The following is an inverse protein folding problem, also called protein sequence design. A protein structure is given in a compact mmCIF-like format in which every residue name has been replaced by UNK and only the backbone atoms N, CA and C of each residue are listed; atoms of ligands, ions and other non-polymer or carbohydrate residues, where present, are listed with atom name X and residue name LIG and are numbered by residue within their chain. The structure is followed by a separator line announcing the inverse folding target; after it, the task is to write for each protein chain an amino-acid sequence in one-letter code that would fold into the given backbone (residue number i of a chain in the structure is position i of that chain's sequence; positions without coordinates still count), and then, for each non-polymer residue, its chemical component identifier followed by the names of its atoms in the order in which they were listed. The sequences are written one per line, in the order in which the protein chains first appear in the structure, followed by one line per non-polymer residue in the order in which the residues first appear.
data_IF_546627096901
#
_entry.id   IF_546627096901
#
_cell.length_a   1.000
_cell.length_b   1.000
_cell.length_c   1.000
_cell.angle_alpha   90.00
_cell.angle_beta   90.00
_cell.angle_gamma   90.00
#
_symmetry.space_group_name_H-M   'P 1'
#
loop_
_entity.id
_entity.type
_entity.pdbx_description
1 polymer ?
#
# COMPACT_ATOMS: atom_id res chain seq x y z
N UNK A 1 -20.18 8.00 -19.72
CA UNK A 1 -19.71 8.39 -18.07
C UNK A 1 -18.51 8.26 -17.81
N UNK A 2 -18.03 9.50 -17.34
CA UNK A 2 -16.25 9.04 -17.15
C UNK A 2 -16.43 8.46 -15.63
N UNK A 3 -15.13 7.39 -15.84
CA UNK A 3 -14.73 5.80 -15.00
C UNK A 3 -14.52 6.83 -13.61
N UNK A 4 -15.28 6.51 -12.43
CA UNK A 4 -14.49 7.01 -10.84
C UNK A 4 -13.85 6.48 -10.90
N UNK A 5 -12.60 7.00 -10.00
CA UNK A 5 -11.59 5.93 -9.63
C UNK A 5 -12.14 5.27 -8.22
N UNK A 6 -12.04 4.48 -7.98
CA UNK A 6 -12.09 3.84 -7.07
C UNK A 6 -11.05 2.99 -5.82
N UNK A 7 -10.78 3.59 -4.58
CA UNK A 7 -10.35 3.80 -3.28
C UNK A 7 -10.58 2.87 -2.18
N UNK A 8 -9.80 2.29 -1.64
CA UNK A 8 -9.67 1.58 -0.45
C UNK A 8 -9.36 2.06 0.60
N UNK A 9 -9.83 2.37 1.71
CA UNK A 9 -9.53 2.75 2.86
C UNK A 9 -9.82 1.43 4.25
N UNK A 10 -9.26 1.56 5.18
CA UNK A 10 -9.63 0.79 6.46
C UNK A 10 -10.25 1.72 7.41
N UNK A 11 -11.08 1.55 8.26
CA UNK A 11 -11.57 2.28 9.75
C UNK A 11 -10.26 2.04 10.43
N UNK A 12 -9.78 3.52 11.24
CA UNK A 12 -8.78 3.59 12.07
C UNK A 12 -9.26 3.15 13.58
N UNK A 13 -10.89 2.69 13.71
CA UNK A 13 -11.26 2.19 14.99
C UNK A 13 -9.71 1.55 16.05
N UNK A 14 -9.16 1.08 15.95
CA UNK A 14 -7.76 -0.25 16.09
C UNK A 14 -6.61 0.54 15.66
N UNK A 15 -6.49 1.59 15.34
CA UNK A 15 -5.06 2.66 15.21
C UNK A 15 -4.25 2.98 16.25
N UNK A 16 -3.17 2.52 16.45
CA UNK A 16 -2.09 2.87 17.32
C UNK A 16 -0.59 2.91 17.24
N UNK A 17 -0.20 3.36 18.06
CA UNK A 17 1.35 3.11 17.89
C UNK A 17 1.92 2.27 18.52
N UNK A 18 2.30 1.01 18.46
CA UNK A 18 2.31 0.01 19.56
C UNK A 18 3.88 -0.39 19.74
N UNK A 19 4.63 -0.27 18.66
CA UNK A 19 6.05 -1.12 18.46
C UNK A 19 6.86 0.25 17.58
N UNK A 20 8.20 -0.16 16.89
CA UNK A 20 8.82 0.76 15.99
C UNK A 20 9.80 0.05 15.30
N UNK A 21 8.31 -0.29 13.63
CA UNK A 21 9.05 -0.84 12.16
C UNK A 21 9.75 0.41 11.39
N UNK A 22 9.73 1.48 12.01
CA UNK A 22 10.44 3.05 10.79
C UNK A 22 10.91 3.74 11.87
N UNK A 23 11.68 4.56 11.52
CA UNK A 23 12.26 5.81 12.31
C UNK A 23 10.80 6.93 12.46
N UNK A 24 9.91 6.96 12.16
CA UNK A 24 9.00 7.98 12.11
C UNK A 24 8.00 7.03 13.82
N UNK A 25 8.01 5.73 13.99
CA UNK A 25 7.21 5.42 15.32
C UNK A 25 8.14 5.45 16.52
N UNK A 26 9.13 6.15 16.31
CA UNK A 26 9.66 6.49 17.40
C UNK A 26 9.59 7.87 18.51
N UNK A 27 8.48 8.53 17.96
CA UNK A 27 8.18 9.99 18.14
C UNK A 27 7.21 10.20 19.44
N UNK A 28 6.82 8.85 20.01
CA UNK A 28 6.18 8.93 21.33
C UNK A 28 4.40 8.69 20.93
N UNK A 29 3.79 9.11 21.56
CA UNK A 29 2.15 8.32 21.88
C UNK A 29 1.31 9.02 21.25
N UNK A 30 0.72 8.59 20.24
CA UNK A 30 -0.67 9.13 19.67
C UNK A 30 -1.78 9.76 19.86
N UNK A 31 -2.54 10.74 19.97
CA UNK A 31 -4.06 10.78 19.70
C UNK A 31 -4.66 10.33 19.10
N UNK A 32 -5.38 9.35 19.73
CA UNK A 32 -6.00 8.16 18.68
C UNK A 32 -7.92 9.03 18.66
N UNK A 33 -7.83 9.78 19.26
CA UNK A 33 -9.08 10.88 18.89
C UNK A 33 -9.21 11.51 17.73
N UNK A 34 -7.85 12.41 17.39
CA UNK A 34 -7.67 13.16 17.07
C UNK A 34 -6.83 12.40 15.23
N UNK A 35 -6.21 11.44 15.48
CA UNK A 35 -5.96 10.39 14.55
C UNK A 35 -7.63 9.70 13.57
N UNK A 36 -8.35 9.62 14.33
CA UNK A 36 -9.54 9.53 13.59
C UNK A 36 -10.36 10.73 13.50
N UNK A 37 -10.39 11.78 13.45
CA UNK A 37 -10.98 13.00 13.17
C UNK A 37 -10.09 13.25 11.65
N UNK A 38 -8.67 13.12 11.71
CA UNK A 38 -7.97 13.62 10.15
C UNK A 38 -8.05 12.32 9.19
N UNK A 39 -8.82 11.04 9.49
CA UNK A 39 -8.51 10.13 8.72
C UNK A 39 -10.26 9.96 8.44
N UNK A 40 -11.53 10.90 9.02
CA UNK A 40 -12.67 10.94 8.69
C UNK A 40 -12.47 12.40 7.86
N UNK A 41 -11.61 13.40 8.19
CA UNK A 41 -11.49 14.52 6.70
C UNK A 41 -11.05 14.40 5.52
N UNK A 42 -9.55 13.28 5.54
CA UNK A 42 -9.36 12.92 4.26
C UNK A 42 -10.31 11.82 3.65
N UNK A 43 -10.89 10.99 4.39
CA UNK A 43 -12.53 9.95 3.58
C UNK A 43 -13.00 10.97 2.81
N UNK A 44 -13.68 12.17 3.89
CA UNK A 44 -14.74 13.22 3.14
C UNK A 44 -13.76 13.70 2.26
N UNK A 45 -12.44 14.11 1.78
CA UNK A 45 -12.68 14.63 0.66
C UNK A 45 -12.24 13.85 -0.32
N UNK A 46 -11.71 12.75 0.02
CA UNK A 46 -11.42 11.64 -1.44
C UNK A 46 -13.26 11.31 -1.85
N UNK A 47 -13.82 10.83 -1.27
CA UNK A 47 -14.88 10.49 -1.29
C UNK A 47 -16.02 11.64 -2.54
N UNK A 48 -15.40 12.89 -2.51
CA UNK A 48 -15.91 13.76 -3.72
C UNK A 48 -15.39 13.52 -4.97
N UNK A 49 -14.11 12.70 -5.14
CA UNK A 49 -13.70 12.97 -6.46
C UNK A 49 -13.58 10.91 -6.31
N UNK A 50 -13.67 10.20 -5.65
CA UNK A 50 -13.84 8.35 -5.95
C UNK A 50 -14.43 7.60 -5.11
N UNK A 51 -14.69 7.17 -5.63
CA UNK A 51 -15.84 5.75 -4.55
C UNK A 51 -15.01 5.40 -3.91
N UNK A 52 -15.11 5.14 -2.61
CA UNK A 52 -13.93 4.86 -1.39
C UNK A 52 -15.17 3.59 -1.17
N UNK A 53 -14.42 2.56 -1.00
CA UNK A 53 -14.82 1.46 0.02
C UNK A 53 -14.18 1.23 1.11
N UNK A 54 -14.55 0.95 2.14
CA UNK A 54 -14.10 0.98 3.61
C UNK A 54 -14.18 -0.36 3.95
N UNK A 55 -12.75 -0.61 4.43
CA UNK A 55 -12.75 -2.31 5.54
C UNK A 55 -13.03 -1.70 6.73
N UNK A 56 -13.19 -3.41 7.38
CA UNK A 56 -13.48 -3.17 9.27
C UNK A 56 -11.90 -3.19 9.48
N UNK A 57 -12.02 -2.26 10.74
CA UNK A 57 -10.50 -2.54 11.72
C UNK A 57 -10.59 -3.56 12.19
N UNK A 58 -9.56 -4.00 12.80
CA UNK A 58 -9.01 -5.40 13.67
C UNK A 58 -8.26 -5.34 14.74
N UNK A 59 -9.06 -5.56 15.71
CA UNK A 59 -7.80 -5.68 17.15
C UNK A 59 -6.73 -5.82 16.97
N UNK A 60 -5.46 -5.66 17.46
CA UNK A 60 -4.20 -6.12 17.25
C UNK A 60 -3.30 -5.89 16.02
N UNK A 61 -4.28 -5.24 15.04
CA UNK A 61 -3.58 -4.96 13.77
C UNK A 61 -3.48 -3.41 13.39
N UNK A 62 -2.76 -2.74 14.28
CA UNK A 62 -3.15 -1.17 14.21
C UNK A 62 -2.63 -0.60 12.96
N UNK A 63 -1.51 -1.33 12.20
CA UNK A 63 -1.28 -0.81 10.63
C UNK A 63 -2.58 -1.10 9.65
N UNK A 64 -3.06 -1.48 10.21
CA UNK A 64 -3.74 -2.45 8.96
C UNK A 64 -4.95 -1.02 8.58
N UNK A 65 -4.72 0.31 8.86
CA UNK A 65 -5.44 1.50 8.25
C UNK A 65 -4.53 1.99 7.04
N UNK A 66 -2.95 1.59 6.67
CA UNK A 66 -2.66 2.00 6.16
C UNK A 66 -2.57 0.81 4.37
N UNK A 67 -3.50 1.02 4.12
CA UNK A 67 -4.06 -0.46 3.50
C UNK A 67 -3.52 0.10 1.72
N UNK A 68 -2.57 1.42 1.58
CA UNK A 68 -1.11 1.10 0.31
C UNK A 68 -0.64 0.07 0.64
N UNK A 69 -0.29 -0.38 1.57
CA UNK A 69 0.48 -1.82 1.56
C UNK A 69 -0.51 -2.91 1.63
N UNK A 70 -1.44 -3.15 0.99
CA UNK A 70 -2.61 -4.20 1.31
C UNK A 70 -2.36 -4.97 -0.32
N UNK A 71 -1.31 -4.63 -1.10
CA UNK A 71 -0.54 -5.17 -2.53
C UNK A 71 -0.52 -3.96 -3.39
N UNK A 72 -0.52 -4.76 -4.09
CA UNK A 72 -0.63 -4.41 -5.89
C UNK A 72 -1.68 -4.78 -6.86
N UNK A 73 -2.45 -3.51 -7.05
CA UNK A 73 -4.08 -3.65 -8.30
C UNK A 73 -3.40 -3.52 -9.85
N UNK A 74 -3.88 -4.35 -10.90
CA UNK A 74 -3.54 -4.26 -12.09
C UNK A 74 -4.87 -5.01 -12.86
N UNK A 75 -5.90 -3.99 -13.18
CA UNK A 75 -6.87 -4.77 -13.77
C UNK A 75 -7.64 -5.53 -12.38
N UNK A 76 -7.96 -6.67 -12.85
CA UNK A 76 -8.91 -7.75 -11.86
C UNK A 76 -8.13 -8.65 -11.21
N UNK A 77 -6.60 -8.11 -11.40
CA UNK A 77 -5.34 -9.02 -10.62
C UNK A 77 -4.94 -7.96 -9.42
N UNK A 78 -5.26 -9.08 -8.41
CA UNK A 78 -4.43 -8.14 -6.80
C UNK A 78 -3.34 -9.40 -6.28
N UNK A 79 -2.42 -8.58 -6.47
CA UNK A 79 -0.69 -9.23 -6.17
C UNK A 79 -0.69 -8.62 -3.92
N UNK A 80 -1.29 -9.65 -3.04
CA UNK A 80 -1.09 -8.99 -1.66
C UNK A 80 0.48 -9.21 -1.54
N UNK A 81 0.25 -8.23 -0.39
CA UNK A 81 2.22 -7.61 0.12
C UNK A 81 2.21 -8.91 1.21
N UNK A 82 3.67 -9.24 0.95
CA UNK A 82 3.86 -10.10 1.84
C UNK A 82 4.95 -8.75 3.12
N UNK A 83 5.09 -8.69 4.50
CA UNK A 83 5.05 -8.25 4.85
C UNK A 83 7.07 -8.71 5.81
N UNK A 84 7.74 -7.01 5.22
CA UNK A 84 8.87 -7.95 6.31
C UNK A 84 8.99 -7.93 7.40
N UNK A 85 8.16 -7.27 8.35
CA UNK A 85 7.74 -7.23 9.75
C UNK A 85 7.17 -8.24 10.05
N UNK A 86 6.80 -9.00 10.89
CA UNK A 86 6.26 -9.49 11.83
C UNK A 86 4.72 -9.13 12.51
N UNK A 87 5.21 -8.06 12.97
CA UNK A 87 4.14 -6.79 13.42
C UNK A 87 3.04 -6.96 12.60
N UNK A 88 3.20 -6.89 11.13
CA UNK A 88 2.14 -6.45 9.87
C UNK A 88 1.42 -7.56 9.48
N UNK A 89 2.73 -8.79 9.64
CA UNK A 89 1.92 -10.18 9.17
C UNK A 89 0.63 -10.42 9.06
N UNK A 90 0.12 -10.31 9.96
CA UNK A 90 -1.52 -10.51 10.57
C UNK A 90 -2.59 -10.05 9.60
N UNK A 91 -2.05 -8.85 8.73
CA UNK A 91 -2.65 -7.98 8.14
C UNK A 91 -3.16 -8.62 6.26
N UNK A 92 -2.05 -9.65 6.22
CA UNK A 92 -2.13 -10.16 4.72
C UNK A 92 -3.88 -10.81 4.61
N UNK A 93 -4.19 -11.94 4.97
CA UNK A 93 -5.69 -12.71 5.12
C UNK A 93 -6.42 -11.72 4.71
N UNK A 94 -6.48 -10.67 5.81
CA UNK A 94 -7.62 -9.74 5.62
C UNK A 94 -7.57 -8.81 4.35
N UNK A 95 -6.54 -8.37 3.74
CA UNK A 95 -6.55 -7.75 2.32
C UNK A 95 -6.84 -8.86 1.79
N UNK A 96 -6.33 -9.88 1.53
CA UNK A 96 -6.54 -11.08 0.75
C UNK A 96 -7.98 -11.28 0.66
N UNK A 97 -8.98 -11.51 1.76
CA UNK A 97 -9.83 -12.63 1.67
C UNK A 97 -10.91 -10.92 1.21
N UNK A 98 -10.27 -9.56 1.58
CA UNK A 98 -11.56 -8.52 1.54
C UNK A 98 -11.08 -8.31 -0.27
N UNK A 99 -10.17 -8.98 -1.07
CA UNK A 99 -10.20 -8.56 -2.52
C UNK A 99 -10.77 -9.73 -3.14
N UNK A 100 -10.79 -11.29 -2.81
CA UNK A 100 -11.39 -12.58 -3.06
C UNK A 100 -12.77 -12.19 -3.08
N UNK A 101 -13.66 -11.73 -1.75
CA UNK A 101 -14.58 -11.04 -1.71
C UNK A 101 -15.49 -10.24 -2.72
N UNK A 102 -14.62 -9.70 -3.84
CA UNK A 102 -14.65 -8.43 -4.56
C UNK A 102 -14.66 -8.99 -5.90
N UNK A 103 -14.14 -10.12 -6.04
CA UNK A 103 -14.16 -11.02 -7.18
C UNK A 103 -12.52 -10.56 -7.87
N UNK A 104 -11.76 -9.95 -7.50
CA UNK A 104 -10.22 -10.01 -7.79
C UNK A 104 -9.85 -11.39 -7.70
N UNK A 105 -8.81 -11.75 -8.94
CA UNK A 105 -8.06 -12.46 -9.20
C UNK A 105 -6.92 -12.07 -8.35
N UNK A 106 -6.63 -13.02 -7.38
CA UNK A 106 -5.20 -13.24 -6.39
C UNK A 106 -4.40 -13.88 -6.66
N UNK A 107 -3.24 -13.25 -6.83
CA UNK A 107 -2.44 -14.08 -7.40
C UNK A 107 -0.65 -13.56 -6.48
N UNK A 108 -0.35 -14.79 -5.62
CA UNK A 108 0.78 -14.65 -4.45
C UNK A 108 2.62 -14.19 -4.83
N UNK A 109 2.73 -13.87 -4.14
CA UNK A 109 4.42 -14.24 -4.76
C UNK A 109 4.98 -15.47 -3.87
N UNK A 110 5.89 -15.80 -5.17
CA UNK A 110 6.59 -17.07 -4.57
C UNK A 110 7.24 -16.75 -3.10
N UNK A 111 7.24 -18.08 -2.48
CA UNK A 111 7.76 -18.22 -1.17
C UNK A 111 9.22 -17.76 -0.53
N UNK A 112 9.49 -16.73 0.38
CA UNK A 112 10.74 -16.28 0.66
C UNK A 112 10.40 -14.64 -0.30
N UNK A 113 10.15 -14.33 -0.53
CA UNK A 113 9.95 -13.09 -0.99
C UNK A 113 9.01 -11.94 -0.31
N UNK A 114 9.61 -10.84 -0.24
CA UNK A 114 9.10 -9.71 0.17
C UNK A 114 8.02 -8.50 -0.82
N UNK A 115 6.79 -7.99 -0.64
CA UNK A 115 7.17 -7.05 -1.33
C UNK A 115 5.76 -6.09 -0.42
N UNK A 116 6.06 -4.94 -0.24
CA UNK A 116 4.92 -3.93 0.64
C UNK A 116 3.72 -3.13 0.07
N UNK A 117 3.49 -3.91 -1.40
CA UNK A 117 2.21 -3.67 -2.48
C UNK A 117 2.58 -2.14 -2.62
N UNK A 118 1.37 -1.43 -2.84
CA UNK A 118 1.29 -0.35 -3.91
C UNK A 118 2.20 1.20 -3.29
N UNK A 119 2.49 0.77 -1.36
CA UNK A 119 3.51 1.49 -0.80
C UNK A 119 4.92 1.31 -2.10
N UNK A 120 5.15 0.31 -1.85
CA UNK A 120 6.60 0.14 -2.12
C UNK A 120 6.44 0.08 -4.32
N UNK A 121 5.28 -0.15 -4.75
CA UNK A 121 5.08 -0.77 -6.33
C UNK A 121 3.50 -0.07 -6.56
N UNK A 122 4.77 1.79 -7.37
CA UNK A 122 3.61 2.19 -7.60
C UNK A 122 3.23 2.17 -9.60
N UNK A 123 2.26 1.91 -10.22
CA UNK A 123 1.77 1.46 -11.09
C UNK A 123 1.75 2.94 -12.19
N UNK A 124 2.19 3.22 -13.12
CA UNK A 124 2.20 4.55 -13.83
C UNK A 124 1.39 4.03 -15.20
N UNK A 125 0.59 4.38 -14.91
CA UNK A 125 -0.56 4.22 -16.79
C UNK A 125 -0.37 5.08 -17.35
N UNK A 126 0.25 6.09 -17.63
CA UNK A 126 0.85 7.36 -18.79
C UNK A 126 2.31 6.20 -19.46
N UNK A 127 3.21 5.85 -18.44
CA UNK A 127 4.61 5.29 -19.23
C UNK A 127 3.70 3.65 -19.21
N UNK A 128 3.06 3.13 -18.94
CA UNK A 128 2.89 1.57 -19.01
C UNK A 128 3.88 0.82 -18.08
N UNK A 129 4.28 1.28 -16.98
CA UNK A 129 5.36 0.70 -16.11
C UNK A 129 5.02 0.43 -14.74
N UNK A 130 5.25 -0.28 -13.79
CA UNK A 130 5.31 -0.31 -12.21
C UNK A 130 6.63 0.61 -11.71
N UNK A 131 6.63 1.49 -11.28
CA UNK A 131 7.85 1.73 -10.96
C UNK A 131 8.34 0.82 -8.77
N UNK A 132 9.23 0.58 -8.86
CA UNK A 132 9.06 -0.54 -7.42
C UNK A 132 10.52 0.32 -6.71
N UNK A 133 10.01 0.77 -5.07
CA UNK A 133 11.18 0.87 -4.26
C UNK A 133 11.53 -0.62 -3.84
N UNK A 134 12.74 -0.71 -3.47
CA UNK A 134 13.59 -2.07 -2.73
C UNK A 134 14.67 -0.66 -2.04
N UNK A 135 14.95 -2.12 -0.98
CA UNK A 135 16.02 -1.93 0.19
C UNK A 135 16.05 -1.96 1.68
N UNK A 136 14.36 -1.46 1.87
CA UNK A 136 14.44 -1.41 3.22
C UNK A 136 13.14 -2.50 3.63
N UNK A 137 12.23 -2.75 3.12
CA UNK A 137 10.85 -2.95 2.84
C UNK A 137 10.80 -4.35 1.69
N UNK A 138 10.34 -4.10 0.58
CA UNK A 138 10.42 -4.75 -0.60
C UNK A 138 12.02 -5.45 -0.74
N UNK A 139 12.01 -6.62 -1.06
CA UNK A 139 13.26 -6.82 -1.77
C UNK A 139 13.30 -7.11 -3.70
N UNK A 140 14.25 -6.65 -3.95
CA UNK A 140 14.97 -6.66 -5.30
C UNK A 140 14.54 -7.11 -6.36
N UNK A 141 14.65 -8.91 -5.75
CA UNK A 141 14.19 -10.43 -6.39
C UNK A 141 12.37 -9.98 -6.74
N UNK A 142 11.73 -9.46 -5.95
CA UNK A 142 10.19 -9.60 -6.02
C UNK A 142 9.89 -8.59 -7.35
N UNK A 143 11.02 -7.90 -7.72
CA UNK A 143 10.38 -6.98 -9.12
C UNK A 143 10.16 -7.90 -10.61
N UNK A 144 10.67 -9.31 -10.55
CA UNK A 144 10.40 -9.63 -11.52
C UNK A 144 8.88 -10.81 -11.49
N UNK A 145 9.07 -11.14 -9.96
CA UNK A 145 7.54 -11.92 -9.87
C UNK A 145 6.69 -10.98 -10.21
N UNK A 146 6.70 -9.33 -9.70
CA UNK A 146 5.42 -8.56 -10.08
C UNK A 146 5.45 -8.11 -11.86
N UNK A 147 6.59 -8.47 -12.07
CA UNK A 147 6.16 -8.17 -13.48
C UNK A 147 5.37 -8.81 -14.13
N UNK A 148 5.57 -10.74 -13.96
CA UNK A 148 4.82 -12.08 -14.39
C UNK A 148 3.72 -11.69 -13.94
N UNK A 149 3.35 -11.58 -12.66
CA UNK A 149 2.21 -11.35 -11.90
C UNK A 149 1.02 -10.81 -12.33
N UNK A 150 2.09 -9.36 -12.78
CA UNK A 150 1.10 -8.22 -13.29
C UNK A 150 0.81 -8.04 -14.70
N UNK A 151 1.88 -9.16 -15.53
CA UNK A 151 2.02 -8.43 -16.64
C UNK A 151 2.63 -6.74 -17.40
N UNK A 152 3.42 -6.70 -16.54
CA UNK A 152 3.59 -5.05 -16.70
C UNK A 152 5.34 -5.45 -16.23
N UNK A 153 6.42 -3.85 -17.20
CA UNK A 153 7.54 -3.56 -16.79
C UNK A 153 7.89 -3.31 -15.75
N UNK A 154 8.43 -3.54 -15.09
CA UNK A 154 8.99 -3.22 -13.86
C UNK A 154 10.15 -2.73 -13.79
N UNK A 155 10.36 -1.40 -13.06
CA UNK A 155 11.19 -0.45 -13.11
C UNK A 155 11.52 -0.28 -11.34
N UNK A 156 13.14 -1.54 -11.06
CA UNK A 156 13.11 -0.76 -9.55
C UNK A 156 13.98 0.30 -9.40
N UNK A 157 14.03 0.87 -8.28
CA UNK A 157 14.33 2.03 -7.48
C UNK A 157 14.61 1.65 -6.01
N UNK A 158 16.35 1.83 -6.21
CA UNK A 158 17.04 1.42 -5.07
C UNK A 158 16.89 2.59 -3.65
N UNK A 159 16.26 2.27 -2.70
CA UNK A 159 15.51 3.46 -1.30
C UNK A 159 16.96 3.46 -0.58
N UNK A 160 17.46 4.70 -0.17
CA UNK A 160 18.56 4.77 0.39
C UNK A 160 18.09 5.33 1.75
N UNK A 161 17.42 5.87 1.97
CA UNK A 161 17.35 7.26 3.00
C UNK A 161 16.09 6.03 4.30
N UNK A 162 16.34 5.91 5.05
CA UNK A 162 15.54 5.18 6.21
C UNK A 162 14.23 5.83 6.51
N UNK A 163 14.42 7.22 6.81
CA UNK A 163 13.31 7.96 6.94
C UNK A 163 12.06 7.52 5.25
N UNK A 164 12.50 7.66 4.14
CA UNK A 164 11.35 6.99 2.55
C UNK A 164 11.98 6.00 2.82
N UNK A 165 11.19 4.48 3.62
CA UNK A 165 11.19 3.68 3.32
C UNK A 165 10.51 2.55 2.69
N UNK A 166 9.06 3.72 2.13
CA UNK A 166 8.58 3.36 1.47
C UNK A 166 8.72 3.95 0.06
N UNK A 167 8.58 3.46 -1.04
CA UNK A 167 8.78 4.53 -2.25
C UNK A 167 7.71 5.72 -2.39
N UNK A 168 6.31 5.46 -2.28
CA UNK A 168 5.39 6.41 -1.78
C UNK A 168 5.32 7.64 -0.72
N UNK A 169 6.78 7.51 -0.04
CA UNK A 169 6.87 8.58 0.92
C UNK A 169 7.63 9.48 0.32
N UNK A 170 8.50 9.50 -0.73
CA UNK A 170 9.27 10.14 -1.57
C UNK A 170 9.07 10.30 -3.29
N UNK A 171 8.39 9.33 -3.92
CA UNK A 171 8.16 9.39 -5.25
C UNK A 171 6.60 9.14 -5.35
N UNK A 172 6.15 9.72 -6.47
CA UNK A 172 4.47 10.10 -6.86
C UNK A 172 4.54 9.72 -8.33
N UNK A 173 4.37 9.46 -9.15
CA UNK A 173 3.57 9.73 -10.45
C UNK A 173 2.44 10.47 -10.59
N UNK A 174 2.34 10.83 -11.65
CA UNK A 174 1.28 12.15 -11.85
C UNK A 174 0.40 12.48 -13.38
N UNK A 175 -0.42 12.30 -13.50
CA UNK A 175 -1.10 12.23 -14.87
C UNK A 175 -0.15 13.29 -15.65
N UNK A 176 -0.45 13.12 -17.14
CA UNK A 176 0.47 13.31 -18.30
C UNK A 176 1.95 13.07 -17.81
N UNK A 177 2.30 12.47 -17.16
CA UNK A 177 3.74 11.88 -17.45
C UNK A 177 4.55 12.35 -16.18
N UNK A 178 4.01 13.51 -15.82
CA UNK A 178 4.69 13.55 -14.54
C UNK A 178 5.26 13.02 -13.60
N UNK A 179 5.57 14.03 -12.27
CA UNK A 179 5.90 13.39 -11.21
C UNK A 179 6.58 13.82 -10.00
N UNK A 180 6.52 13.85 -8.78
CA UNK A 180 6.39 14.01 -8.04
C UNK A 180 7.41 13.66 -7.11
N UNK A 181 8.94 13.87 -6.34
CA UNK A 181 9.92 13.37 -5.60
C UNK A 181 10.82 14.13 -4.94
N UNK A 182 11.17 13.32 -4.10
CA UNK A 182 12.45 14.21 -3.32
C UNK A 182 13.68 13.35 -3.11
#
# INVERSE_FOLDING_TARGET
MKHRPRILMCDPQHFEVTYAINPWMLTGPVNVARAREQWHALHAVLSQYADVSIMASVPGLPDLPFTANAGVVRGNVFVPSRFRHPERRGEEPHYTQWFRDRGFVVRTLPDGEVSEGAGDALVDSERGCLWMGHGFRSDLRAAQSLASLLDIEVVPLGLVDPRFYHLDTCFCPLPGGGAMYV
#
